data_IF_680205568256
#
_entry.id   IF_680205568256
#
_cell.length_a   1.000
_cell.length_b   1.000
_cell.length_c   1.000
_cell.angle_alpha   90.00
_cell.angle_beta   90.00
_cell.angle_gamma   90.00
#
_symmetry.space_group_name_H-M   'P 1'
#
loop_
_entity.id
_entity.type
_entity.pdbx_description
1 polymer ?
#
# COMPACT_ATOMS: atom_id res chain seq x y z
N UNK A 1 -12.77 12.77 -54.92
CA UNK A 1 -13.62 14.27 -55.81
C UNK A 1 -15.17 14.39 -55.34
N UNK A 2 -15.08 16.04 -55.02
CA UNK A 2 -16.29 16.82 -54.68
C UNK A 2 -17.61 16.34 -54.45
N UNK A 3 -18.21 16.25 -53.03
CA UNK A 3 -18.93 17.74 -52.27
C UNK A 3 -20.68 18.16 -52.82
N UNK A 4 -21.45 18.28 -51.86
CA UNK A 4 -22.12 18.95 -51.82
C UNK A 4 -23.76 18.83 -52.42
N UNK A 5 -25.18 18.56 -51.96
CA UNK A 5 -25.84 19.80 -51.01
C UNK A 5 -27.22 18.96 -50.78
N UNK A 6 -28.19 18.78 -49.69
CA UNK A 6 -28.51 19.80 -48.63
C UNK A 6 -29.85 20.31 -49.38
N UNK A 7 -30.76 20.21 -48.73
CA UNK A 7 -32.63 20.97 -48.62
C UNK A 7 -33.38 19.93 -47.59
N UNK A 8 -32.87 20.04 -46.43
CA UNK A 8 -33.69 21.32 -45.48
C UNK A 8 -35.89 21.20 -46.21
N UNK A 9 -36.17 20.62 -44.93
CA UNK A 9 -36.99 20.83 -44.34
C UNK A 9 -38.25 21.60 -44.72
N UNK A 10 -39.67 21.59 -43.56
CA UNK A 10 -40.75 21.96 -43.87
C UNK A 10 -41.85 20.42 -43.98
N UNK A 11 -42.79 19.85 -43.47
CA UNK A 11 -43.62 21.01 -42.63
C UNK A 11 -44.46 20.47 -41.96
N UNK A 12 -44.65 20.62 -40.44
CA UNK A 12 -45.62 20.49 -39.54
C UNK A 12 -47.07 19.92 -39.64
N UNK A 13 -47.95 19.10 -38.65
CA UNK A 13 -49.01 19.41 -39.08
C UNK A 13 -50.18 18.42 -39.44
N UNK A 14 -50.08 17.22 -38.67
CA UNK A 14 -51.19 16.39 -38.50
C UNK A 14 -51.30 15.93 -36.85
N UNK A 15 -51.36 16.42 -35.84
CA UNK A 15 -52.81 16.87 -35.18
C UNK A 15 -53.18 15.10 -35.66
N UNK A 16 -52.82 14.25 -34.14
CA UNK A 16 -53.62 14.40 -33.14
C UNK A 16 -54.79 13.27 -32.50
N UNK A 17 -54.62 12.71 -31.64
CA UNK A 17 -56.41 11.91 -31.44
C UNK A 17 -55.94 10.23 -31.54
N UNK A 18 -55.02 9.52 -30.64
CA UNK A 18 -55.70 8.21 -29.48
C UNK A 18 -54.54 8.06 -29.05
N UNK A 19 -54.72 9.09 -28.04
CA UNK A 19 -55.51 8.70 -26.76
C UNK A 19 -54.60 7.12 -25.82
N UNK A 20 -54.21 7.54 -24.95
CA UNK A 20 -53.71 7.11 -23.49
C UNK A 20 -54.25 4.87 -23.83
N UNK A 21 -53.05 4.29 -23.48
CA UNK A 21 -52.66 3.53 -22.62
C UNK A 21 -51.37 3.27 -21.79
N UNK A 22 -51.97 3.77 -20.34
CA UNK A 22 -50.50 4.00 -19.73
C UNK A 22 -50.07 2.46 -19.44
N UNK A 23 -49.32 1.56 -19.28
CA UNK A 23 -47.99 1.00 -18.56
C UNK A 23 -47.20 0.67 -18.02
N UNK A 24 -47.18 1.14 -16.85
CA UNK A 24 -45.72 1.86 -15.67
C UNK A 24 -45.25 0.41 -15.62
N UNK A 25 -44.02 -0.03 -16.44
CA UNK A 25 -43.20 -1.16 -15.57
C UNK A 25 -42.08 -0.63 -15.24
N UNK A 26 -42.05 -0.73 -13.59
CA UNK A 26 -41.11 -0.26 -12.58
C UNK A 26 -39.58 -1.34 -13.16
N UNK A 27 -38.99 -0.04 -13.77
CA UNK A 27 -37.06 -0.84 -13.68
C UNK A 27 -36.75 -0.95 -12.11
N UNK A 28 -36.67 -2.16 -12.23
CA UNK A 28 -35.85 -2.83 -10.83
C UNK A 28 -34.39 -3.03 -10.96
N UNK A 29 -33.81 -1.74 -10.71
CA UNK A 29 -32.35 -1.82 -10.58
C UNK A 29 -32.05 -2.40 -9.31
N UNK A 30 -31.45 -3.54 -9.92
CA UNK A 30 -31.07 -4.43 -8.78
C UNK A 30 -29.76 -3.97 -8.50
N UNK A 31 -29.17 -3.07 -7.86
CA UNK A 31 -28.03 -2.27 -7.05
C UNK A 31 -27.46 -3.78 -6.26
N UNK A 32 -26.84 -4.36 -6.98
CA UNK A 32 -25.54 -5.26 -6.48
C UNK A 32 -24.53 -4.38 -5.92
N UNK A 33 -24.70 -3.55 -5.00
CA UNK A 33 -23.24 -2.60 -4.50
C UNK A 33 -22.42 -3.77 -4.02
N UNK A 34 -21.44 -3.50 -3.78
CA UNK A 34 -20.38 -4.23 -2.85
C UNK A 34 -21.04 -4.33 -1.61
N UNK A 35 -20.93 -5.90 -0.82
CA UNK A 35 -21.02 -5.77 0.35
C UNK A 35 -20.09 -4.92 1.03
N UNK A 36 -20.24 -4.16 2.52
CA UNK A 36 -19.18 -3.50 3.02
C UNK A 36 -18.56 -4.54 3.50
N UNK A 37 -17.19 -5.12 3.38
CA UNK A 37 -16.67 -5.40 4.22
C UNK A 37 -15.78 -4.56 5.08
N UNK A 38 -16.87 -5.07 6.04
CA UNK A 38 -16.31 -4.01 7.23
C UNK A 38 -14.86 -4.95 7.57
N UNK A 39 -14.13 -3.49 7.15
CA UNK A 39 -12.65 -3.96 7.56
C UNK A 39 -12.79 -4.17 9.11
N UNK A 40 -12.31 -4.94 9.64
CA UNK A 40 -12.31 -5.59 11.11
C UNK A 40 -11.61 -4.64 11.65
N UNK A 41 -11.90 -3.48 12.48
CA UNK A 41 -10.92 -2.63 13.17
C UNK A 41 -9.90 -3.32 13.65
N UNK A 42 -8.17 -3.68 13.47
CA UNK A 42 -7.50 -4.04 14.52
C UNK A 42 -7.76 -3.63 16.07
N UNK A 43 -8.31 -5.09 16.99
CA UNK A 43 -9.22 -4.95 18.45
C UNK A 43 -7.82 -4.09 18.53
N UNK A 44 -8.60 -2.53 19.34
CA UNK A 44 -7.09 -2.09 20.18
C UNK A 44 -6.69 -2.73 21.10
N UNK A 45 -6.12 -3.87 21.22
CA UNK A 45 -5.47 -4.59 22.27
C UNK A 45 -3.81 -4.51 22.44
N UNK A 46 -3.47 -4.02 23.36
CA UNK A 46 -2.14 -4.25 23.84
C UNK A 46 -0.89 -5.57 23.54
N UNK A 47 -1.82 -6.61 22.46
CA UNK A 47 -0.88 -8.00 22.08
C UNK A 47 -0.53 -7.67 20.79
N UNK A 48 0.38 -8.70 21.20
CA UNK A 48 1.33 -9.45 19.47
C UNK A 48 0.52 -9.55 18.29
N UNK A 49 0.11 -8.68 17.17
CA UNK A 49 0.00 -9.26 15.99
C UNK A 49 0.50 -9.95 15.42
N UNK A 50 0.74 -11.42 14.89
CA UNK A 50 1.39 -11.99 13.88
C UNK A 50 1.18 -11.98 12.63
N UNK A 51 1.69 -11.74 11.29
CA UNK A 51 1.84 -11.81 9.99
C UNK A 51 2.51 -12.26 9.51
N UNK A 52 2.20 -12.76 8.11
CA UNK A 52 2.75 -13.43 6.93
C UNK A 52 2.52 -12.53 5.96
N UNK A 53 3.11 -12.40 4.83
CA UNK A 53 3.33 -11.49 3.82
C UNK A 53 4.11 -11.93 2.50
N UNK A 54 3.52 -10.91 1.37
CA UNK A 54 4.46 -10.70 0.31
C UNK A 54 4.65 -8.81 -0.47
N UNK A 55 5.78 -8.76 -0.18
CA UNK A 55 5.79 -7.17 -0.65
C UNK A 55 6.14 -7.51 -2.14
N UNK A 56 6.36 -6.69 -2.97
CA UNK A 56 6.42 -6.37 -4.67
C UNK A 56 6.71 -4.99 -4.57
N UNK A 57 8.13 -4.88 -4.93
CA UNK A 57 8.43 -3.53 -5.37
C UNK A 57 9.16 -3.57 -6.66
N UNK A 58 8.46 -2.21 -7.08
CA UNK A 58 10.06 -1.58 -8.35
C UNK A 58 10.63 -0.35 -7.54
N UNK A 59 11.56 0.29 -8.79
CA UNK A 59 12.51 0.80 -8.23
C UNK A 59 13.72 1.48 -9.08
N UNK A 60 14.76 2.17 -8.26
CA UNK A 60 15.41 2.59 -9.07
C UNK A 60 16.85 2.35 -8.20
N UNK A 61 17.80 1.67 -8.79
CA UNK A 61 19.16 1.95 -7.81
C UNK A 61 20.21 2.41 -8.75
N UNK A 62 21.18 3.19 -7.97
CA UNK A 62 22.67 3.90 -8.58
C UNK A 62 23.05 3.22 -7.42
N UNK A 63 24.60 2.63 -8.62
CA UNK A 63 25.52 1.70 -7.48
C UNK A 63 26.93 2.43 -7.49
N UNK A 64 27.58 2.47 -7.11
CA UNK A 64 29.04 2.88 -7.04
C UNK A 64 30.19 1.72 -6.35
N UNK A 65 31.34 2.12 -7.36
CA UNK A 65 32.25 0.97 -7.00
C UNK A 65 33.37 1.63 -6.09
N UNK A 66 33.84 0.83 -4.67
CA UNK A 66 35.01 1.94 -4.35
C UNK A 66 35.72 0.76 -3.85
N UNK A 67 36.68 1.16 -5.07
CA UNK A 67 38.18 0.32 -5.24
C UNK A 67 37.67 -1.14 -6.38
N UNK A 68 37.97 -1.75 -5.96
CA UNK A 68 38.06 -3.35 -6.98
C UNK A 68 36.88 -4.18 -6.31
N UNK A 69 36.81 -4.23 -5.35
CA UNK A 69 36.35 -5.17 -4.02
C UNK A 69 34.93 -4.92 -3.50
N UNK A 70 34.83 -3.58 -3.48
CA UNK A 70 33.42 -2.65 -2.48
C UNK A 70 32.70 -1.81 -3.59
N UNK A 71 31.21 -2.35 -3.19
CA UNK A 71 30.35 -1.58 -3.85
C UNK A 71 29.38 -0.98 -3.21
N UNK A 72 28.92 0.40 -3.33
CA UNK A 72 27.62 1.00 -2.38
C UNK A 72 26.97 1.19 -3.19
N UNK A 73 25.59 1.43 -3.00
CA UNK A 73 24.58 1.75 -3.62
C UNK A 73 22.94 2.24 -2.82
N UNK A 74 22.48 3.24 -3.18
CA UNK A 74 21.41 3.62 -3.03
C UNK A 74 20.19 2.88 -3.81
N UNK A 75 18.97 3.26 -2.95
CA UNK A 75 17.69 2.48 -3.82
C UNK A 75 16.94 2.94 -3.17
N UNK A 76 15.74 3.46 -4.16
CA UNK A 76 14.03 3.34 -3.68
C UNK A 76 13.47 2.31 -4.11
N UNK A 77 12.27 2.32 -3.42
CA UNK A 77 11.27 0.58 -3.58
C UNK A 77 9.83 1.50 -3.71
N UNK A 78 9.40 1.27 -4.41
CA UNK A 78 7.73 1.48 -4.47
C UNK A 78 6.67 0.25 -4.66
N UNK A 79 6.06 -0.08 -4.27
CA UNK A 79 5.03 -1.11 -4.57
C UNK A 79 3.68 -2.22 -3.61
N UNK A 80 3.72 -2.85 -3.57
CA UNK A 80 2.34 -3.17 -2.62
C UNK A 80 2.71 -4.24 -1.53
N UNK A 81 2.41 -4.63 0.12
CA UNK A 81 2.31 -5.08 0.54
C UNK A 81 1.40 -5.74 1.07
N UNK A 82 1.15 -7.16 0.68
CA UNK A 82 -0.07 -7.80 1.04
C UNK A 82 0.40 -8.85 2.08
N UNK A 83 -0.53 -9.07 3.00
CA UNK A 83 -0.65 -9.94 4.71
C UNK A 83 -1.52 -10.43 4.68
N UNK A 84 -1.02 -11.82 5.42
CA UNK A 84 -1.74 -12.91 5.56
C UNK A 84 -2.02 -12.94 6.92
N UNK A 85 -2.16 -14.21 7.48
CA UNK A 85 -2.49 -14.44 8.79
C UNK A 85 -3.82 -13.99 9.72
N UNK A 86 -4.26 -14.52 11.02
CA UNK A 86 -5.89 -14.35 11.26
C UNK A 86 -5.69 -12.83 12.13
N UNK A 87 -4.52 -12.32 12.72
CA UNK A 87 -4.06 -11.50 13.68
C UNK A 87 -3.92 -10.16 13.11
N UNK A 88 -3.29 -10.37 11.74
CA UNK A 88 -2.62 -9.99 10.59
C UNK A 88 -3.38 -8.11 10.71
N UNK A 89 -2.73 -6.60 10.77
CA UNK A 89 -2.85 -5.43 11.48
C UNK A 89 -3.58 -4.96 9.78
N UNK A 90 -3.85 -5.28 8.92
CA UNK A 90 -4.50 -4.77 7.68
C UNK A 90 -4.00 -5.84 6.57
N UNK A 91 -4.91 -5.73 5.42
CA UNK A 91 -4.94 -6.80 4.26
C UNK A 91 -3.41 -6.42 3.46
N UNK A 92 -3.82 -5.03 2.92
CA UNK A 92 -2.43 -4.26 1.91
C UNK A 92 -2.52 -3.01 2.63
N UNK A 93 -0.84 -2.92 2.06
CA UNK A 93 -0.17 -1.79 2.30
C UNK A 93 0.45 -1.64 0.77
N UNK A 94 0.49 0.08 0.67
CA UNK A 94 1.02 0.45 -0.47
C UNK A 94 2.81 0.59 0.48
N UNK A 95 3.62 0.00 0.02
CA UNK A 95 4.94 0.20 0.88
C UNK A 95 6.24 0.93 0.09
N UNK A 96 6.82 1.49 0.78
CA UNK A 96 7.40 2.57 0.47
C UNK A 96 8.91 2.40 1.33
N UNK A 97 10.12 2.06 0.34
CA UNK A 97 11.53 2.19 1.13
C UNK A 97 12.43 2.63 0.08
N UNK A 98 13.48 3.30 1.04
CA UNK A 98 14.81 4.08 0.56
C UNK A 98 15.94 2.51 1.32
N UNK A 99 16.93 2.68 1.07
CA UNK A 99 18.22 1.70 1.24
C UNK A 99 19.41 2.40 1.00
N UNK A 100 20.43 2.30 1.62
CA UNK A 100 21.68 2.50 1.41
C UNK A 100 22.01 0.93 1.65
N UNK A 101 22.85 0.17 0.84
CA UNK A 101 23.27 -0.86 0.67
C UNK A 101 25.36 -0.63 0.63
N UNK A 102 26.10 -1.73 1.17
CA UNK A 102 27.31 -1.60 1.30
C UNK A 102 28.05 -2.87 1.52
N UNK A 103 28.48 -3.54 0.49
CA UNK A 103 29.32 -5.23 0.06
C UNK A 103 29.89 -5.27 1.38
N UNK A 104 30.29 -4.52 1.95
CA UNK A 104 31.46 -5.00 3.31
C UNK A 104 30.52 -4.35 4.42
N UNK A 105 29.61 -3.40 4.64
CA UNK A 105 29.19 -3.11 5.99
C UNK A 105 27.62 -3.17 6.17
N UNK A 106 26.50 -3.73 4.90
CA UNK A 106 25.83 -3.91 5.08
C UNK A 106 25.00 -3.31 4.43
N UNK A 107 23.28 -3.45 4.49
CA UNK A 107 22.56 -2.66 4.56
C UNK A 107 21.79 -1.81 5.15
N UNK A 108 21.16 -0.50 5.46
CA UNK A 108 20.48 0.38 6.33
C UNK A 108 19.42 1.10 5.49
N UNK A 109 18.24 1.14 6.33
CA UNK A 109 17.09 1.82 5.00
C UNK A 109 15.98 2.30 6.34
N UNK A 110 15.44 3.04 5.52
CA UNK A 110 13.58 3.50 6.31
C UNK A 110 12.69 2.80 5.26
N UNK A 111 11.52 1.86 5.90
CA UNK A 111 10.20 1.93 5.04
C UNK A 111 9.07 2.76 5.39
N UNK A 112 8.09 2.82 5.02
CA UNK A 112 6.94 3.48 4.85
C UNK A 112 5.78 2.70 4.52
N UNK A 113 4.80 1.90 5.09
CA UNK A 113 3.76 1.54 5.15
C UNK A 113 2.54 1.97 5.32
N UNK A 114 1.59 2.27 4.08
CA UNK A 114 0.21 3.11 4.18
C UNK A 114 -0.53 1.85 3.50
N UNK A 115 -1.48 2.09 4.56
CA UNK A 115 -2.94 1.36 4.75
C UNK A 115 -3.94 1.90 3.31
N UNK A 116 -4.86 1.16 3.45
CA UNK A 116 -6.29 2.02 2.64
C UNK A 116 -7.27 3.18 3.20
N UNK A 117 -6.38 3.47 4.40
CA UNK A 117 -7.05 4.51 5.28
C UNK A 117 -6.01 5.71 4.96
N UNK A 118 -4.53 5.46 4.71
CA UNK A 118 -3.80 6.33 4.78
C UNK A 118 -3.14 6.38 6.07
N UNK A 119 -3.34 5.22 7.29
CA UNK A 119 -2.73 5.63 8.11
C UNK A 119 -1.43 4.36 7.99
N UNK A 120 -0.07 5.48 8.60
CA UNK A 120 1.25 4.71 8.12
C UNK A 120 2.06 4.09 9.37
N UNK A 121 2.49 2.90 9.17
CA UNK A 121 3.62 2.05 10.15
C UNK A 121 5.01 2.90 9.31
N UNK A 122 5.74 3.16 10.53
CA UNK A 122 7.36 3.65 9.67
C UNK A 122 8.09 2.41 10.44
N UNK A 123 9.65 1.81 9.54
CA UNK A 123 10.34 0.58 10.18
C UNK A 123 12.14 1.47 9.96
N UNK A 124 12.63 1.17 10.42
CA UNK A 124 13.67 0.95 10.20
C UNK A 124 14.37 -0.35 9.36
N UNK A 125 14.73 -0.29 8.46
CA UNK A 125 15.63 -1.68 8.13
C UNK A 125 17.27 -1.89 8.44
N UNK A 126 17.24 -3.32 8.56
CA UNK A 126 18.86 -3.70 8.23
C UNK A 126 19.10 -5.43 7.55
N UNK A 127 20.03 -5.15 7.08
CA UNK A 127 20.25 -6.33 6.31
C UNK A 127 21.75 -6.96 6.28
N UNK A 128 22.33 -7.95 6.02
CA UNK A 128 23.64 -8.14 6.12
C UNK A 128 24.80 -7.33 4.11
N UNK A 129 23.69 -6.92 3.51
CA UNK A 129 23.72 -6.10 2.44
C UNK A 129 24.75 -7.09 1.44
N UNK A 130 24.91 -8.39 1.01
CA UNK A 130 25.44 -9.11 0.29
C UNK A 130 24.23 -9.88 -0.42
N UNK A 131 25.12 -10.19 -1.47
CA UNK A 131 23.72 -11.32 -2.12
C UNK A 131 23.98 -12.83 -1.48
N UNK A 132 24.70 -13.35 -0.84
CA UNK A 132 24.65 -14.64 0.11
C UNK A 132 24.24 -14.49 0.81
N UNK A 133 23.68 -13.56 2.08
CA UNK A 133 22.90 -13.35 2.90
C UNK A 133 22.23 -12.06 2.74
N UNK A 134 20.67 -12.70 1.96
CA UNK A 134 19.68 -11.87 1.52
C UNK A 134 18.78 -11.26 2.63
N UNK A 135 18.59 -11.70 3.81
CA UNK A 135 17.86 -11.52 4.98
C UNK A 135 17.99 -10.06 5.70
N UNK A 136 16.90 -9.36 5.14
CA UNK A 136 16.69 -8.39 5.94
C UNK A 136 15.62 -8.24 6.98
N UNK A 137 15.97 -7.69 7.90
CA UNK A 137 15.30 -7.50 9.59
C UNK A 137 14.87 -5.68 9.47
N UNK A 138 13.11 -5.78 9.48
CA UNK A 138 12.57 -4.30 9.64
C UNK A 138 12.23 -4.31 11.31
N UNK A 139 12.18 -2.94 11.99
CA UNK A 139 11.85 -2.82 13.40
C UNK A 139 10.92 -1.85 13.01
N UNK A 140 9.61 -2.11 13.42
CA UNK A 140 8.76 -0.98 13.94
C UNK A 140 9.16 0.86 15.04
N UNK A 141 8.81 1.44 13.90
CA UNK A 141 9.58 2.79 14.46
C UNK A 141 8.29 3.51 15.22
N UNK A 142 6.47 3.05 15.19
CA UNK A 142 5.68 4.14 15.47
C UNK A 142 5.34 3.89 13.91
N UNK A 143 3.99 4.96 14.13
CA UNK A 143 3.25 4.85 12.98
C UNK A 143 2.41 6.37 13.28
N UNK A 144 0.91 6.65 12.38
CA UNK A 144 -0.41 7.42 12.43
C UNK A 144 -1.37 6.79 12.59
N UNK A 145 -2.29 7.47 12.95
CA UNK A 145 -3.67 7.26 13.18
C UNK A 145 -3.70 5.51 14.35
N UNK A 146 -4.40 4.74 13.04
CA UNK A 146 -3.54 3.41 13.99
C UNK A 146 -3.23 2.51 14.22
N UNK A 147 -1.60 3.21 13.78
CA UNK A 147 -0.33 2.42 13.91
C UNK A 147 0.73 3.47 14.89
N UNK A 148 0.05 4.49 15.32
CA UNK A 148 0.52 5.47 16.72
C UNK A 148 1.07 4.67 17.37
N UNK A 149 2.52 4.30 17.31
CA UNK A 149 2.97 4.08 18.76
C UNK A 149 3.12 2.30 18.34
N UNK A 150 3.49 1.74 16.64
CA UNK A 150 3.73 0.56 16.82
C UNK A 150 4.98 0.27 17.23
N UNK A 151 4.76 -0.86 17.36
CA UNK A 151 6.68 -1.49 18.09
C UNK A 151 6.59 -3.38 17.52
N UNK A 152 7.73 -3.55 17.17
CA UNK A 152 7.64 -4.95 16.83
C UNK A 152 8.73 -5.36 15.97
N UNK A 153 8.72 -6.51 14.98
CA UNK A 153 10.05 -6.37 14.02
C UNK A 153 9.19 -7.54 12.90
N UNK A 154 9.75 -7.60 11.95
CA UNK A 154 9.59 -8.65 10.86
C UNK A 154 11.18 -8.91 9.66
N UNK A 155 10.45 -9.99 9.14
CA UNK A 155 12.09 -10.15 8.63
C UNK A 155 11.42 -10.83 7.23
N UNK A 156 12.68 -10.58 6.11
CA UNK A 156 12.33 -11.19 5.05
C UNK A 156 13.62 -11.31 4.26
N UNK A 157 13.95 -12.32 2.97
CA UNK A 157 15.07 -12.46 2.15
C UNK A 157 14.14 -11.66 0.78
N UNK A 158 15.10 -10.84 0.16
CA UNK A 158 14.80 -10.34 -1.11
C UNK A 158 15.50 -10.69 -2.09
N UNK A 159 14.41 -11.06 -3.20
CA UNK A 159 14.53 -11.32 -4.74
C UNK A 159 14.29 -10.79 -5.64
N UNK A 160 15.71 -9.81 -6.06
CA UNK A 160 15.98 -9.05 -7.24
C UNK A 160 15.26 -10.65 -8.75
N UNK A 161 13.51 -9.66 -9.36
CA UNK A 161 13.12 -10.55 -10.53
C UNK A 161 13.49 -9.99 -11.86
N UNK A 162 13.96 -8.36 -11.83
CA UNK A 162 14.23 -7.21 -12.59
C UNK A 162 15.24 -6.58 -12.14
N UNK A 163 17.02 -6.63 -13.12
CA UNK A 163 17.59 -5.76 -12.93
C UNK A 163 18.49 -5.53 -14.17
N UNK A 164 18.50 -3.98 -14.27
CA UNK A 164 19.02 -3.86 -16.02
C UNK A 164 19.65 -2.24 -15.83
N UNK A 165 20.12 -2.78 -16.75
CA UNK A 165 21.75 -1.26 -16.97
C UNK A 165 21.28 -0.03 -16.24
N UNK A 166 20.09 0.71 -16.65
CA UNK A 166 19.54 1.67 -16.30
C UNK A 166 18.78 1.93 -14.73
N UNK A 167 19.44 1.15 -13.76
CA UNK A 167 19.13 1.17 -12.80
C UNK A 167 18.27 0.89 -12.31
N UNK A 168 17.02 0.37 -12.76
CA UNK A 168 16.00 0.29 -12.97
C UNK A 168 15.94 -1.44 -12.01
N UNK A 169 14.92 -1.57 -11.04
CA UNK A 169 14.74 -2.49 -10.77
C UNK A 169 13.59 -3.07 -10.19
N UNK A 170 13.79 -4.56 -9.63
CA UNK A 170 12.07 -4.85 -9.28
C UNK A 170 12.37 -6.11 -8.58
N UNK A 171 11.53 -6.39 -7.64
CA UNK A 171 11.92 -7.75 -6.65
C UNK A 171 10.65 -7.78 -5.58
N UNK A 172 11.31 -8.86 -4.72
CA UNK A 172 9.74 -9.59 -3.72
C UNK A 172 10.23 -9.79 -2.57
N UNK A 173 10.02 -10.13 -1.90
CA UNK A 173 10.44 -10.53 -0.26
C UNK A 173 9.91 -11.97 -0.59
N UNK A 174 11.07 -12.62 -0.25
CA UNK A 174 10.89 -14.36 0.40
C UNK A 174 10.71 -14.41 1.73
N UNK A 175 9.60 -15.14 2.01
CA UNK A 175 9.30 -15.58 3.26
C UNK A 175 8.89 -14.44 4.47
N UNK A 176 8.16 -13.08 3.80
CA UNK A 176 7.95 -12.59 5.08
C UNK A 176 7.24 -12.64 6.00
N UNK A 177 7.57 -12.26 6.59
CA UNK A 177 6.69 -12.62 8.46
C UNK A 177 7.03 -11.36 9.71
N UNK A 178 5.99 -11.29 10.63
CA UNK A 178 6.65 -10.76 11.62
C UNK A 178 5.74 -10.46 12.85
N UNK A 179 5.58 -9.87 13.69
CA UNK A 179 4.97 -9.20 14.54
C UNK A 179 4.53 -7.99 15.03
N UNK A 180 3.31 -6.95 15.10
CA UNK A 180 3.33 -5.95 15.27
C UNK A 180 2.94 -5.70 16.92
N UNK A 181 2.69 -4.77 17.80
CA UNK A 181 1.60 -4.43 18.70
C UNK A 181 1.65 -3.15 18.59
N UNK A 182 0.55 -2.78 18.74
CA UNK A 182 -0.25 -1.24 18.52
C UNK A 182 -0.60 -0.67 19.89
N UNK A 183 0.10 0.27 20.68
CA UNK A 183 -0.55 0.65 21.80
C UNK A 183 -1.77 1.81 21.09
N UNK A 184 -3.08 1.69 22.31
CA UNK A 184 -3.93 2.74 22.46
C UNK A 184 -3.39 3.81 22.80
N UNK A 185 -4.20 5.24 21.89
CA UNK A 185 -3.46 6.20 22.25
C UNK A 185 -4.11 6.61 23.35
N UNK A 186 -2.70 7.33 24.08
CA UNK A 186 -3.29 7.26 25.70
C UNK A 186 -4.23 8.34 25.87
N UNK A 187 -5.48 7.79 26.97
CA UNK A 187 -6.74 8.71 26.54
C UNK A 187 -6.78 9.89 27.38
N UNK A 188 -7.00 11.03 26.31
CA UNK A 188 -7.18 12.31 27.06
C UNK A 188 -7.41 12.77 28.07
N UNK A 189 -6.57 12.89 29.08
CA UNK A 189 -6.88 13.16 30.54
C UNK A 189 -8.25 14.12 30.18
N UNK A 190 -8.96 13.79 31.35
CA UNK A 190 -10.37 15.02 31.32
C UNK A 190 -9.69 16.48 31.64
N UNK A 191 -9.32 17.23 30.95
CA UNK A 191 -9.08 18.80 31.69
C UNK A 191 -10.23 18.74 32.52
N UNK A 192 -10.72 18.50 33.44
CA UNK A 192 -11.20 18.95 34.57
C UNK A 192 -11.31 20.20 35.06
N UNK A 193 -11.79 21.12 34.36
CA UNK A 193 -11.85 22.38 34.52
C UNK A 193 -12.64 22.76 36.09
N UNK A 194 -11.34 23.37 36.77
CA UNK A 194 -11.80 23.73 37.92
C UNK A 194 -11.44 25.53 37.60
N UNK A 195 -12.49 26.29 37.28
CA UNK A 195 -12.77 27.59 37.60
C UNK A 195 -13.99 27.54 38.37
N UNK A 196 -13.28 28.20 39.49
CA UNK A 196 -14.47 28.76 40.41
C UNK A 196 -13.60 30.04 41.37
#
# INVERSE_FOLDING_TARGET
>A
MNLIRAIALDCELRSSQFAILLFSGLLVVAACGPAPQTSASIPSSDEWHEFEGTWTAAGNRYTMRLGTDRQASIANFDGSLLLAGHSRPAVGFRCEAIVLNDSVSGMVGRAVWTDERGDQAYSELRGEGTATSNRIVGTFLGGTGRYTGAEGTYEFAWRFVLENEDGIVQGQSIGLKGRVRVHPPPARGNVEGTGQ
#
